data_IF_473146875417
#
_entry.id   IF_473146875417
#
_cell.length_a   1.000
_cell.length_b   1.000
_cell.length_c   1.000
_cell.angle_alpha   90.00
_cell.angle_beta   90.00
_cell.angle_gamma   90.00
#
_symmetry.space_group_name_H-M   'P 1'
#
loop_
_entity.id
_entity.type
_entity.pdbx_description
1 polymer ?
#
# COMPACT_ATOMS: atom_id res chain seq x y z
N UNK A 1 15.68 40.92 9.51
CA UNK A 1 15.40 41.11 10.96
C UNK A 1 14.44 39.28 11.21
N UNK A 2 14.79 38.25 11.88
CA UNK A 2 16.09 38.53 13.04
C UNK A 2 16.65 36.96 13.08
N UNK A 3 17.86 36.74 13.68
CA UNK A 3 18.68 35.95 13.65
C UNK A 3 18.19 35.33 15.09
N UNK A 4 17.87 33.71 15.37
CA UNK A 4 18.02 33.15 16.63
C UNK A 4 18.84 32.06 16.79
N UNK A 5 19.98 31.83 16.62
CA UNK A 5 21.17 31.24 17.49
C UNK A 5 21.13 30.00 18.04
N UNK A 6 21.80 29.00 17.68
CA UNK A 6 21.72 27.82 18.34
C UNK A 6 22.91 27.92 19.30
N UNK A 7 22.90 27.63 20.71
CA UNK A 7 23.31 27.73 21.80
C UNK A 7 24.11 26.54 22.14
N UNK A 8 25.30 26.09 21.86
CA UNK A 8 25.85 24.60 22.10
C UNK A 8 25.64 24.51 23.85
N UNK A 9 25.43 23.29 24.10
CA UNK A 9 25.86 23.03 25.74
C UNK A 9 26.81 22.32 25.52
N UNK A 10 28.29 22.44 26.06
CA UNK A 10 29.27 21.91 26.21
C UNK A 10 29.12 21.36 28.05
N UNK A 11 29.15 20.12 28.01
CA UNK A 11 29.52 19.57 29.62
C UNK A 11 31.38 19.13 29.72
N UNK A 12 31.53 19.22 30.65
CA UNK A 12 33.13 18.93 30.81
C UNK A 12 33.28 17.49 31.35
N UNK A 13 34.40 16.59 30.64
CA UNK A 13 35.27 15.93 30.91
C UNK A 13 35.53 15.88 32.72
N UNK A 14 35.18 15.39 33.11
CA UNK A 14 35.98 14.82 34.49
C UNK A 14 35.96 13.57 34.99
N UNK A 15 37.15 13.24 35.27
CA UNK A 15 37.67 11.79 35.00
C UNK A 15 38.15 11.53 36.95
N UNK A 16 37.64 10.88 37.71
CA UNK A 16 38.50 9.35 38.53
C UNK A 16 37.46 9.15 38.70
N UNK A 17 37.74 7.52 38.96
CA UNK A 17 38.04 6.69 39.92
C UNK A 17 36.96 5.44 39.95
N UNK A 18 37.28 4.51 39.87
CA UNK A 18 36.54 3.01 40.29
C UNK A 18 35.45 3.06 41.53
N UNK A 19 34.34 2.63 41.35
CA UNK A 19 33.47 1.84 42.50
C UNK A 19 32.65 1.03 41.33
N UNK A 20 32.98 -0.29 42.20
CA UNK A 20 31.66 -1.44 41.71
C UNK A 20 30.42 -0.89 42.82
N UNK A 21 29.58 -0.92 41.60
CA UNK A 21 27.75 -0.73 42.14
C UNK A 21 27.24 -1.26 40.76
N UNK A 22 26.53 -1.96 41.15
CA UNK A 22 25.42 -2.11 39.33
C UNK A 22 24.45 -0.78 39.39
N UNK A 23 24.76 -0.89 37.95
CA UNK A 23 23.95 0.15 36.98
C UNK A 23 22.19 -0.64 37.28
N UNK A 24 21.40 0.34 37.35
CA UNK A 24 19.93 -0.04 36.85
C UNK A 24 19.95 0.20 35.52
N UNK A 25 19.85 -1.37 35.06
CA UNK A 25 19.68 -1.99 33.45
C UNK A 25 18.10 -0.64 33.45
N UNK A 26 17.93 -0.06 32.71
CA UNK A 26 17.11 0.76 32.16
C UNK A 26 16.28 -0.47 31.04
N UNK A 27 15.20 -1.05 31.53
CA UNK A 27 14.30 -1.99 30.59
C UNK A 27 13.25 -0.84 30.10
N UNK A 28 14.27 -0.95 28.52
CA UNK A 28 13.43 -0.26 27.39
C UNK A 28 12.97 -1.32 26.78
N UNK A 29 11.50 -1.99 27.68
CA UNK A 29 10.63 -2.08 26.78
C UNK A 29 10.23 -2.18 25.89
N UNK A 30 10.74 -2.28 24.47
CA UNK A 30 10.28 -1.38 23.25
C UNK A 30 8.64 -1.92 23.04
N UNK A 31 8.21 -0.64 23.25
CA UNK A 31 6.97 -0.77 22.87
C UNK A 31 6.24 -1.29 21.64
N UNK A 32 5.74 -1.33 21.23
CA UNK A 32 5.08 -1.69 19.90
C UNK A 32 4.50 0.18 19.47
N UNK A 33 5.22 -0.09 18.11
CA UNK A 33 4.99 1.05 17.54
C UNK A 33 3.37 1.78 17.48
N UNK A 34 3.17 2.77 17.83
CA UNK A 34 1.88 3.25 18.11
C UNK A 34 1.00 2.65 16.56
N UNK A 35 -0.36 2.02 16.51
CA UNK A 35 -0.80 1.62 15.22
C UNK A 35 -1.36 2.45 14.89
N UNK A 36 -1.12 2.98 13.30
CA UNK A 36 -1.34 4.52 12.80
C UNK A 36 -2.57 4.17 12.53
N UNK A 37 -3.02 5.42 11.95
CA UNK A 37 -4.48 5.80 11.85
C UNK A 37 -5.15 5.36 10.84
N UNK A 38 -6.37 4.48 10.03
CA UNK A 38 -7.41 3.43 9.64
C UNK A 38 -8.60 4.25 9.04
N UNK A 39 -8.27 3.94 7.96
CA UNK A 39 -9.81 4.25 6.95
C UNK A 39 -10.78 3.37 7.64
N UNK A 40 -11.69 3.66 7.88
CA UNK A 40 -12.83 2.87 8.35
C UNK A 40 -14.24 3.59 7.87
N UNK A 41 -14.43 4.24 6.75
CA UNK A 41 -15.22 4.12 5.44
C UNK A 41 -14.63 5.08 4.76
N UNK A 42 -15.49 4.81 3.48
CA UNK A 42 -15.11 5.82 2.59
C UNK A 42 -16.73 5.35 1.52
N UNK A 43 -16.85 6.47 0.90
CA UNK A 43 -18.19 7.10 0.47
C UNK A 43 -18.16 7.94 -1.31
N UNK A 44 -18.49 6.64 -2.22
CA UNK A 44 -18.90 5.41 -2.22
C UNK A 44 -18.47 4.30 -1.86
N UNK A 45 -18.80 3.38 -1.19
CA UNK A 45 -18.35 2.26 -0.59
C UNK A 45 -17.32 0.85 -1.49
N UNK A 46 -16.01 1.24 -0.82
CA UNK A 46 -15.11 0.29 -1.58
C UNK A 46 -15.87 -0.98 -2.58
N UNK A 47 -15.80 -1.24 -3.69
CA UNK A 47 -16.21 -2.07 -4.73
C UNK A 47 -17.40 -1.79 -5.48
N UNK A 48 -18.19 -0.49 -4.73
CA UNK A 48 -19.76 -0.20 -5.27
C UNK A 48 -19.82 -0.26 -6.39
N UNK A 49 -20.89 -0.35 -6.77
CA UNK A 49 -21.09 -0.69 -8.59
C UNK A 49 -22.87 0.15 -8.78
N UNK A 50 -22.95 0.88 -9.58
CA UNK A 50 -24.21 1.50 -10.10
C UNK A 50 -24.18 2.96 -9.45
N UNK A 51 -22.66 3.86 -9.09
CA UNK A 51 -22.49 4.84 -8.48
C UNK A 51 -22.80 5.49 -9.29
N UNK A 52 -23.47 7.01 -8.87
CA UNK A 52 -24.06 8.00 -9.71
C UNK A 52 -22.93 8.77 -10.17
N UNK A 53 -23.00 8.37 -12.04
CA UNK A 53 -21.61 9.33 -12.42
C UNK A 53 -21.95 10.83 -12.07
N UNK A 54 -22.74 11.59 -11.71
CA UNK A 54 -23.18 12.98 -11.61
C UNK A 54 -22.64 13.11 -9.69
N UNK A 55 -22.20 12.12 -9.03
CA UNK A 55 -21.51 12.50 -7.83
C UNK A 55 -20.29 13.36 -8.07
N UNK A 56 -20.15 14.52 -7.47
CA UNK A 56 -19.30 15.36 -7.30
C UNK A 56 -18.06 15.15 -6.70
N UNK A 57 -17.90 14.72 -5.42
CA UNK A 57 -17.10 14.36 -4.50
C UNK A 57 -16.87 12.78 -3.83
N UNK A 58 -15.52 12.76 -3.25
CA UNK A 58 -15.26 11.00 -2.85
C UNK A 58 -14.79 11.67 -1.22
N UNK A 59 -15.44 10.51 -0.20
CA UNK A 59 -15.04 10.92 0.45
C UNK A 59 -14.47 9.57 1.55
N UNK A 60 -13.72 10.28 2.52
CA UNK A 60 -12.47 9.09 3.47
C UNK A 60 -12.55 9.73 4.92
N UNK A 61 -13.01 8.45 5.32
CA UNK A 61 -13.33 8.47 7.25
C UNK A 61 -12.46 7.80 7.96
N UNK A 62 -11.88 8.46 8.72
CA UNK A 62 -10.40 8.06 9.57
C UNK A 62 -10.93 7.54 11.32
N UNK A 63 -10.41 6.86 11.62
CA UNK A 63 -10.46 6.25 13.10
C UNK A 63 -10.36 7.18 13.93
N UNK A 64 -9.78 8.39 13.84
CA UNK A 64 -9.35 9.19 14.79
C UNK A 64 -9.07 10.41 14.07
N UNK A 65 -8.82 11.88 14.83
CA UNK A 65 -8.05 12.98 14.04
C UNK A 65 -6.72 12.98 13.41
N UNK A 66 -6.50 13.46 12.48
CA UNK A 66 -5.91 13.58 11.47
C UNK A 66 -4.87 15.14 11.34
N UNK A 67 -4.03 15.39 10.78
CA UNK A 67 -3.08 16.33 10.49
C UNK A 67 -3.75 16.87 9.18
N UNK A 68 -4.35 18.04 9.56
CA UNK A 68 -5.44 18.71 8.21
C UNK A 68 -4.27 19.23 7.27
N UNK A 69 -3.06 19.66 7.62
CA UNK A 69 -1.72 20.28 6.85
C UNK A 69 -1.39 19.40 5.59
N UNK A 70 -1.67 18.13 5.48
CA UNK A 70 -1.80 16.95 4.67
C UNK A 70 -2.80 15.97 4.20
N UNK A 71 -2.73 15.74 2.36
CA UNK A 71 -3.36 14.64 1.98
C UNK A 71 -3.32 13.96 1.35
N UNK A 72 -3.35 12.57 0.73
CA UNK A 72 -2.40 11.70 -0.70
C UNK A 72 -3.92 10.79 -1.03
N UNK A 73 -4.48 11.47 -2.04
CA UNK A 73 -5.20 11.49 -3.05
C UNK A 73 -4.90 10.39 -4.24
N UNK A 74 -4.27 9.30 -4.41
CA UNK A 74 -3.23 9.13 -5.06
C UNK A 74 -4.15 7.65 -6.21
N UNK A 75 -3.30 8.32 -7.68
CA UNK A 75 -4.18 7.65 -8.73
C UNK A 75 -3.13 6.46 -9.01
N UNK A 76 -3.34 5.35 -9.29
CA UNK A 76 -2.71 4.32 -9.85
C UNK A 76 -2.40 4.48 -11.38
N UNK A 77 -3.30 4.59 -12.39
CA UNK A 77 -2.92 4.56 -13.35
C UNK A 77 -4.16 5.72 -14.30
N UNK A 78 -3.47 6.67 -15.15
CA UNK A 78 -4.58 7.50 -15.73
C UNK A 78 -5.84 6.96 -16.65
N UNK A 79 -6.13 5.96 -17.18
CA UNK A 79 -7.34 4.84 -17.35
C UNK A 79 -7.97 4.62 -16.66
N UNK A 80 -7.89 4.59 -14.87
CA UNK A 80 -8.93 4.27 -14.21
C UNK A 80 -8.58 5.38 -13.52
N UNK A 81 -8.67 6.49 -13.32
CA UNK A 81 -8.52 7.92 -12.17
C UNK A 81 -9.57 8.59 -13.02
N UNK A 82 -10.23 8.84 -11.53
CA UNK A 82 -10.98 10.02 -12.07
C UNK A 82 -9.93 11.49 -11.82
N UNK A 83 -11.03 12.06 -12.38
CA UNK A 83 -10.29 14.30 -12.44
C UNK A 83 -10.73 14.32 -11.25
N UNK A 84 -9.12 14.43 -10.05
CA UNK A 84 -9.92 14.80 -8.71
C UNK A 84 -9.04 16.00 -8.09
N UNK A 85 -10.28 17.23 -7.86
CA UNK A 85 -10.13 18.26 -7.75
C UNK A 85 -9.05 18.26 -6.00
N UNK A 86 -10.04 19.86 -5.55
CA UNK A 86 -9.50 20.14 -4.35
C UNK A 86 -10.07 19.24 -3.28
N UNK A 87 -9.49 19.37 -2.26
CA UNK A 87 -9.39 18.27 -1.19
C UNK A 87 -9.43 18.89 0.09
N UNK A 88 -10.63 19.02 0.99
CA UNK A 88 -10.66 19.55 2.35
C UNK A 88 -11.41 18.67 3.47
N UNK A 89 -10.91 19.05 4.50
CA UNK A 89 -11.07 18.31 6.17
C UNK A 89 -12.33 19.30 6.65
N UNK A 90 -13.11 17.72 7.37
CA UNK A 90 -14.02 18.67 8.40
C UNK A 90 -13.56 19.10 9.63
N UNK A 91 -14.16 20.22 10.87
CA UNK A 91 -13.78 20.49 11.57
C UNK A 91 -13.02 19.99 12.60
N UNK A 92 -13.49 18.17 12.51
CA UNK A 92 -13.05 16.94 13.29
C UNK A 92 -11.66 16.51 13.59
N UNK A 93 -11.40 17.10 11.42
CA UNK A 93 -9.82 16.46 10.76
C UNK A 93 -10.02 14.63 11.08
N UNK A 94 -11.11 14.36 10.83
CA UNK A 94 -11.79 12.84 10.55
C UNK A 94 -11.77 12.49 9.10
N UNK A 95 -12.36 13.34 9.01
CA UNK A 95 -13.17 13.33 7.21
C UNK A 95 -12.82 14.39 6.30
N UNK A 96 -11.93 13.86 5.10
CA UNK A 96 -11.33 14.33 4.16
C UNK A 96 -12.38 14.03 2.76
N UNK A 97 -12.54 14.87 1.93
CA UNK A 97 -13.39 15.12 1.14
C UNK A 97 -13.17 15.79 -0.22
N UNK A 98 -12.36 15.16 -1.12
CA UNK A 98 -12.09 15.48 -2.53
C UNK A 98 -13.09 16.09 -3.67
N UNK A 99 -12.52 16.79 -4.05
CA UNK A 99 -13.66 16.95 -5.41
C UNK A 99 -13.23 16.16 -6.58
N UNK A 100 -14.85 15.30 -7.36
CA UNK A 100 -14.69 14.64 -8.48
C UNK A 100 -15.23 15.16 -9.93
N UNK A 101 -15.04 14.62 -10.79
CA UNK A 101 -15.35 14.06 -12.20
C UNK A 101 -15.25 12.88 -12.23
N UNK A 102 -16.61 12.42 -12.56
CA UNK A 102 -17.09 11.33 -12.89
C UNK A 102 -17.40 10.57 -14.68
N UNK A 103 -17.60 9.75 -14.89
CA UNK A 103 -17.66 9.42 -16.41
C UNK A 103 -18.99 8.07 -16.19
N UNK A 104 -20.20 8.12 -16.91
CA UNK A 104 -20.67 7.17 -16.56
C UNK A 104 -20.06 5.83 -17.32
N UNK A 105 -20.50 4.66 -16.62
CA UNK A 105 -20.04 3.32 -16.88
C UNK A 105 -18.72 3.06 -16.70
N UNK A 106 -18.30 3.85 -15.63
CA UNK A 106 -16.27 3.75 -15.42
C UNK A 106 -16.21 2.92 -14.61
N UNK A 107 -14.83 1.89 -14.72
CA UNK A 107 -14.50 1.82 -12.85
C UNK A 107 -13.45 2.67 -12.79
N UNK A 108 -13.60 2.77 -12.07
CA UNK A 108 -12.51 4.00 -11.20
C UNK A 108 -11.58 3.02 -9.74
N UNK A 109 -10.10 4.09 -9.69
CA UNK A 109 -9.52 2.84 -8.99
C UNK A 109 -8.67 4.44 -8.39
N UNK A 110 -8.67 4.86 -6.52
CA UNK A 110 -7.94 5.47 -6.15
C UNK A 110 -7.34 5.40 -4.82
N UNK A 111 -6.41 5.83 -4.32
CA UNK A 111 -5.38 5.55 -3.02
C UNK A 111 -5.82 6.04 -1.89
N UNK A 112 -5.65 6.09 -1.19
CA UNK A 112 -5.50 7.12 0.22
C UNK A 112 -4.25 6.47 0.86
N UNK A 113 -3.36 7.27 1.11
CA UNK A 113 -1.90 7.04 0.81
C UNK A 113 -1.52 5.82 -0.43
N UNK A 114 -0.57 6.43 -0.47
CA UNK A 114 0.27 5.21 -1.54
C UNK A 114 1.36 4.91 -0.93
N UNK A 115 2.61 3.46 -1.10
CA UNK A 115 3.82 3.87 -1.04
C UNK A 115 4.61 4.87 -1.21
N UNK A 116 4.60 5.93 -1.84
CA UNK A 116 4.92 6.99 -2.05
C UNK A 116 4.51 8.01 -1.63
N UNK A 117 3.65 8.38 -1.38
CA UNK A 117 2.70 9.15 -1.20
C UNK A 117 2.25 9.00 0.38
N UNK A 118 2.76 9.10 2.04
CA UNK A 118 1.84 9.20 3.18
C UNK A 118 1.79 10.03 3.61
N UNK A 119 0.38 10.75 3.15
CA UNK A 119 0.37 12.03 3.62
C UNK A 119 -0.98 12.49 4.16
N UNK A 120 -2.00 11.71 4.44
CA UNK A 120 -2.99 10.91 5.15
C UNK A 120 -2.42 10.32 6.54
N UNK A 121 -1.70 11.15 7.60
CA UNK A 121 -1.22 10.57 8.58
C UNK A 121 -1.60 11.75 10.23
N UNK A 122 -1.44 11.30 11.23
CA UNK A 122 -1.73 12.00 12.74
C UNK A 122 -0.58 13.22 12.84
N UNK A 123 -1.40 13.94 13.90
CA UNK A 123 -0.43 15.02 13.95
C UNK A 123 0.89 14.90 14.71
N UNK A 124 0.94 13.00 14.97
CA UNK A 124 2.14 12.95 15.66
C UNK A 124 3.09 12.49 13.94
N UNK A 125 2.49 12.28 13.18
CA UNK A 125 3.17 11.96 11.59
C UNK A 125 3.16 10.64 11.64
N UNK A 126 2.31 10.11 12.07
CA UNK A 126 2.18 8.44 11.76
C UNK A 126 1.26 8.30 10.32
N UNK A 127 1.61 7.62 9.35
CA UNK A 127 0.75 7.69 8.11
C UNK A 127 -0.27 6.41 8.09
N UNK A 128 -1.48 6.89 7.91
CA UNK A 128 -2.04 5.52 7.92
C UNK A 128 -2.06 4.63 7.10
N UNK A 129 -1.98 3.48 6.55
CA UNK A 129 -1.19 2.34 6.15
C UNK A 129 -2.24 3.15 4.31
N UNK A 130 -1.53 2.10 3.49
CA UNK A 130 -2.06 2.66 1.62
C UNK A 130 -3.40 1.72 1.21
N UNK A 131 -4.47 2.58 1.32
CA UNK A 131 -5.50 1.79 0.85
C UNK A 131 -6.12 2.30 -0.67
N UNK A 132 -6.28 1.14 -1.22
CA UNK A 132 -6.61 1.04 -2.50
C UNK A 132 -8.08 0.97 -2.45
N UNK A 133 -8.87 1.76 -3.13
CA UNK A 133 -10.30 1.69 -3.61
C UNK A 133 -10.83 2.05 -5.21
N UNK A 134 -11.77 0.85 -4.98
CA UNK A 134 -12.49 1.12 -6.25
C UNK A 134 -13.65 1.13 -6.11
N UNK A 135 -14.22 1.57 -7.61
CA UNK A 135 -16.22 1.94 -7.50
C UNK A 135 -16.58 2.04 -9.15
N UNK A 136 -17.45 1.51 -9.49
CA UNK A 136 -17.88 1.48 -10.48
C UNK A 136 -19.20 2.74 -10.72
N UNK A 137 -19.27 3.44 -12.04
CA UNK A 137 -20.27 4.54 -11.77
C UNK A 137 -21.62 3.79 -12.85
N UNK A 138 -22.82 4.07 -12.97
CA UNK A 138 -23.97 4.09 -13.46
C UNK A 138 -23.27 4.21 -14.93
N UNK A 139 -24.18 3.14 -16.15
CA UNK A 139 -24.23 3.05 -17.57
C UNK A 139 -25.10 4.49 -17.91
N UNK A 140 -24.53 5.38 -18.62
CA UNK A 140 -25.34 6.13 -19.00
C UNK A 140 -26.44 6.14 -20.10
N UNK A 141 -27.52 5.79 -19.93
CA UNK A 141 -28.57 5.83 -20.49
C UNK A 141 -29.55 6.04 -19.85
N UNK A 142 -30.58 6.62 -20.33
CA UNK A 142 -32.01 7.42 -20.12
C UNK A 142 -32.59 6.46 -19.23
N UNK A 143 -33.42 6.82 -17.98
CA UNK A 143 -34.03 6.03 -17.14
C UNK A 143 -35.80 5.50 -18.24
N UNK A 144 -36.00 4.06 -18.05
CA UNK A 144 -36.62 3.64 -18.35
C UNK A 144 -37.01 2.54 -17.41
N UNK A 145 -38.18 2.39 -17.15
CA UNK A 145 -38.77 1.68 -16.25
C UNK A 145 -38.57 -0.02 -16.71
N UNK A 146 -37.77 -0.36 -15.12
CA UNK A 146 -37.01 -1.90 -15.21
C UNK A 146 -37.85 -2.85 -15.40
N UNK A 147 -38.07 -3.22 -16.64
CA UNK A 147 -37.65 -4.34 -17.54
C UNK A 147 -36.64 -5.43 -16.64
N UNK A 148 -36.98 -6.33 -16.40
CA UNK A 148 -36.14 -7.32 -15.63
C UNK A 148 -35.72 -8.51 -16.76
N UNK A 149 -34.34 -7.87 -17.50
CA UNK A 149 -33.60 -9.88 -17.98
C UNK A 149 -32.80 -9.52 -18.88
N UNK A 150 -31.86 -9.25 -18.90
CA UNK A 150 -30.87 -10.31 -18.91
C UNK A 150 -29.62 -9.99 -18.77
N UNK A 151 -28.38 -10.49 -18.13
CA UNK A 151 -26.77 -10.58 -17.98
C UNK A 151 -26.09 -9.31 -18.45
N UNK A 152 -25.84 -8.81 -17.60
CA UNK A 152 -24.64 -7.61 -17.54
C UNK A 152 -23.24 -7.88 -18.18
N UNK A 153 -22.61 -7.76 -19.31
CA UNK A 153 -21.34 -7.76 -19.62
C UNK A 153 -20.57 -8.61 -18.66
N UNK A 154 -19.75 -9.91 -19.00
CA UNK A 154 -19.68 -10.11 -17.22
C UNK A 154 -17.75 -9.29 -17.00
N UNK A 155 -17.71 -8.35 -16.10
CA UNK A 155 -16.72 -7.97 -15.47
C UNK A 155 -15.29 -8.84 -16.05
N UNK A 156 -14.81 -8.39 -16.60
CA UNK A 156 -12.97 -8.26 -17.04
C UNK A 156 -12.35 -9.03 -15.74
N UNK A 157 -12.13 -10.05 -15.37
CA UNK A 157 -11.68 -10.31 -14.31
C UNK A 157 -10.18 -9.82 -14.40
N UNK A 158 -9.60 -8.88 -13.18
CA UNK A 158 -7.74 -8.82 -13.17
C UNK A 158 -7.12 -9.95 -12.80
N UNK A 159 -5.86 -10.06 -13.33
CA UNK A 159 -4.45 -10.42 -12.39
C UNK A 159 -5.01 -11.03 -10.41
N UNK A 160 -5.00 -12.56 -10.51
CA UNK A 160 -4.94 -12.28 -9.09
C UNK A 160 -3.96 -13.33 -8.80
N UNK A 161 -3.38 -12.37 -7.20
CA UNK A 161 -2.33 -13.82 -6.89
C UNK A 161 -3.20 -15.02 -5.85
N UNK A 162 -2.99 -16.29 -6.11
CA UNK A 162 -3.79 -17.16 -5.48
C UNK A 162 -2.89 -17.82 -4.55
N UNK A 163 -1.38 -17.21 -4.60
CA UNK A 163 -0.66 -18.05 -3.37
C UNK A 163 0.85 -17.56 -3.25
N UNK A 164 1.49 -17.20 -2.50
CA UNK A 164 2.72 -16.74 -2.05
C UNK A 164 3.44 -18.25 -1.02
N UNK A 165 4.96 -17.78 -2.11
CA UNK A 165 5.74 -18.45 -0.56
C UNK A 165 6.99 -18.06 -0.76
N UNK A 166 7.04 -17.42 0.82
CA UNK A 166 6.13 -17.24 1.94
C UNK A 166 4.85 -16.57 1.78
N UNK A 167 4.20 -16.79 2.96
CA UNK A 167 2.49 -16.21 2.59
C UNK A 167 2.83 -14.74 3.13
N UNK A 168 1.87 -13.68 2.39
CA UNK A 168 2.20 -12.24 2.87
C UNK A 168 2.14 -12.71 4.29
N UNK A 169 2.87 -11.36 4.83
CA UNK A 169 2.82 -11.21 6.22
C UNK A 169 3.97 -11.92 7.00
N UNK A 170 4.15 -13.04 6.04
CA UNK A 170 4.40 -14.41 7.47
C UNK A 170 5.96 -13.76 8.29
N UNK A 171 5.59 -14.05 9.40
CA UNK A 171 6.83 -13.83 10.39
C UNK A 171 7.34 -15.38 10.79
N UNK A 172 8.75 -15.29 11.03
CA UNK A 172 9.75 -16.39 11.49
C UNK A 172 9.84 -17.15 10.43
N UNK A 173 10.05 -16.64 9.03
CA UNK A 173 10.46 -17.06 8.10
C UNK A 173 11.59 -17.64 8.45
N UNK A 174 12.11 -18.97 7.70
CA UNK A 174 13.87 -19.77 7.66
C UNK A 174 14.26 -18.68 6.77
N UNK A 175 15.47 -18.25 7.62
CA UNK A 175 15.89 -17.47 6.29
C UNK A 175 17.19 -18.68 5.17
N UNK A 176 16.91 -19.63 5.42
CA UNK A 176 17.45 -20.65 4.56
C UNK A 176 16.53 -20.59 3.28
N UNK A 177 15.09 -20.18 3.52
CA UNK A 177 14.61 -19.69 1.97
C UNK A 177 15.20 -19.11 1.11
N UNK A 178 15.50 -20.03 -0.06
CA UNK A 178 16.05 -19.26 -1.30
C UNK A 178 15.42 -18.85 -2.28
N UNK A 179 14.32 -18.74 -2.35
CA UNK A 179 13.89 -18.35 -3.51
C UNK A 179 11.95 -18.19 -3.14
N UNK A 180 11.50 -16.45 -3.31
CA UNK A 180 10.24 -16.58 -3.25
C UNK A 180 9.56 -16.49 -4.07
N UNK A 181 7.99 -17.66 -4.41
CA UNK A 181 7.37 -17.96 -5.42
C UNK A 181 6.14 -17.11 -5.20
N UNK A 182 5.65 -17.28 -6.44
CA UNK A 182 4.36 -16.31 -6.47
C UNK A 182 3.71 -17.50 -7.38
N UNK A 183 2.11 -17.15 -7.52
CA UNK A 183 1.30 -18.06 -8.13
C UNK A 183 -0.03 -17.33 -8.32
N UNK A 184 -0.31 -17.44 -9.56
CA UNK A 184 -1.66 -16.83 -10.30
C UNK A 184 -3.09 -17.52 -10.59
N UNK A 185 -4.28 -17.23 -10.69
CA UNK A 185 -5.34 -17.62 -11.25
C UNK A 185 -5.34 -17.74 -12.66
N UNK A 186 -4.32 -17.87 -13.30
CA UNK A 186 -4.13 -17.77 -14.51
C UNK A 186 -2.65 -17.70 -14.92
N UNK A 187 -2.76 -18.12 -16.25
CA UNK A 187 -1.42 -18.02 -17.48
C UNK A 187 -0.79 -16.61 -17.47
N UNK A 188 0.10 -16.41 -17.09
CA UNK A 188 1.08 -14.52 -17.32
C UNK A 188 1.56 -15.15 -18.80
N UNK A 189 1.45 -13.77 -19.44
CA UNK A 189 2.46 -13.37 -20.45
C UNK A 189 4.14 -13.30 -19.65
N UNK A 190 5.09 -13.51 -20.73
CA UNK A 190 6.31 -13.62 -20.33
C UNK A 190 6.93 -12.21 -19.81
N UNK A 191 7.30 -11.64 -18.86
CA UNK A 191 7.61 -10.98 -18.07
C UNK A 191 7.26 -10.67 -16.72
N UNK A 192 7.73 -10.14 -16.10
CA UNK A 192 7.99 -10.04 -14.66
C UNK A 192 8.12 -8.37 -14.28
N UNK A 193 7.59 -8.07 -12.93
CA UNK A 193 8.15 -6.80 -11.83
C UNK A 193 8.11 -6.83 -11.07
N UNK A 194 9.31 -7.58 -10.10
CA UNK A 194 9.41 -7.20 -8.69
C UNK A 194 10.28 -6.13 -8.51
N UNK A 195 9.48 -5.51 -7.24
CA UNK A 195 9.65 -3.57 -7.21
C UNK A 195 9.96 -3.82 -5.87
N UNK A 196 11.41 -2.71 -6.05
CA UNK A 196 12.03 -2.47 -4.17
C UNK A 196 10.77 -1.61 -3.71
N UNK A 197 10.63 -1.49 -2.24
CA UNK A 197 10.24 -0.75 -1.56
C UNK A 197 11.01 0.45 -1.03
N UNK A 198 10.32 1.78 -1.37
CA UNK A 198 11.07 2.85 -1.03
C UNK A 198 11.47 2.95 0.41
N UNK A 199 11.20 2.22 1.45
CA UNK A 199 11.60 2.20 2.79
C UNK A 199 12.21 0.93 3.47
N UNK A 200 11.64 -0.45 3.31
CA UNK A 200 12.04 -1.59 3.59
C UNK A 200 12.75 -1.83 2.63
N UNK A 201 13.56 -2.89 3.61
CA UNK A 201 14.43 -3.77 2.14
C UNK A 201 14.10 -4.88 1.56
N UNK A 202 14.67 -4.59 -0.13
CA UNK A 202 14.41 -5.87 -0.47
C UNK A 202 15.36 -6.87 -0.85
N UNK A 203 15.00 -7.97 -0.55
CA UNK A 203 16.32 -9.58 -0.40
C UNK A 203 17.12 -9.30 -1.49
N UNK A 204 18.13 -9.31 -1.48
CA UNK A 204 19.58 -9.65 -1.93
C UNK A 204 19.45 -10.90 -3.29
N UNK A 205 19.33 -10.25 -4.91
CA UNK A 205 18.95 -11.65 -5.77
C UNK A 205 20.00 -12.49 -5.82
N UNK A 206 19.93 -13.47 -6.05
CA UNK A 206 20.75 -14.69 -6.03
C UNK A 206 20.99 -15.30 -7.40
N UNK A 207 19.87 -14.83 -8.38
CA UNK A 207 19.97 -15.36 -9.94
C UNK A 207 18.71 -14.28 -10.22
N UNK A 208 18.93 -15.02 -11.53
CA UNK A 208 17.67 -14.36 -12.49
C UNK A 208 15.93 -14.89 -12.31
N UNK A 209 15.38 -13.77 -11.77
CA UNK A 209 13.82 -14.37 -12.23
C UNK A 209 13.38 -15.76 -12.88
N UNK A 210 12.30 -16.13 -12.85
CA UNK A 210 11.75 -17.32 -13.46
C UNK A 210 10.51 -17.00 -14.07
N UNK A 211 9.53 -18.15 -14.83
CA UNK A 211 8.35 -18.12 -15.43
C UNK A 211 8.31 -19.64 -15.13
N UNK A 212 7.27 -20.22 -14.60
CA UNK A 212 7.02 -21.35 -14.68
C UNK A 212 6.75 -21.98 -16.76
N UNK A 213 6.66 -22.73 -16.75
CA UNK A 213 6.49 -23.51 -18.30
C UNK A 213 4.99 -23.12 -18.33
N UNK A 214 3.86 -23.29 -17.58
CA UNK A 214 2.28 -22.61 -17.69
C UNK A 214 2.38 -21.27 -17.39
N UNK A 215 3.00 -20.80 -17.02
CA UNK A 215 3.04 -19.23 -17.16
C UNK A 215 2.37 -18.81 -15.46
N UNK A 216 1.67 -20.33 -14.76
CA UNK A 216 0.79 -19.58 -13.59
C UNK A 216 2.20 -19.22 -12.68
N UNK A 217 3.29 -19.44 -12.43
CA UNK A 217 3.54 -18.92 -11.28
C UNK A 217 5.26 -18.30 -11.54
N UNK A 218 6.00 -17.90 -11.03
CA UNK A 218 7.25 -16.93 -11.14
C UNK A 218 7.82 -16.96 -9.64
N UNK A 219 9.13 -17.17 -9.94
CA UNK A 219 10.27 -17.23 -8.63
C UNK A 219 11.48 -16.45 -9.01
N UNK A 220 11.76 -15.58 -7.51
CA UNK A 220 12.97 -14.73 -7.33
C UNK A 220 13.48 -15.52 -6.88
N UNK A 221 15.02 -15.83 -7.58
CA UNK A 221 16.30 -16.54 -6.52
C UNK A 221 16.56 -15.46 -5.62
N UNK A 222 16.42 -15.66 -4.17
CA UNK A 222 17.00 -14.21 -3.11
C UNK A 222 17.72 -14.87 -1.76
N UNK A 223 19.08 -14.07 -1.03
CA UNK A 223 19.52 -14.61 -0.01
C UNK A 223 18.24 -13.78 1.32
N UNK A 224 17.91 -14.15 2.26
CA UNK A 224 17.33 -13.39 3.49
C UNK A 224 18.40 -13.75 4.76
N UNK A 225 18.67 -13.01 5.40
CA UNK A 225 19.40 -12.47 6.60
C UNK A 225 18.49 -12.78 7.75
N UNK A 226 18.93 -13.50 8.87
CA UNK A 226 18.28 -13.55 9.98
C UNK A 226 17.41 -12.15 10.82
N UNK A 227 16.47 -12.70 11.40
CA UNK A 227 15.74 -11.15 12.16
C UNK A 227 15.54 -9.72 11.20
N UNK A 228 15.23 -10.34 9.96
CA UNK A 228 14.70 -8.70 9.09
C UNK A 228 13.35 -9.12 8.24
N UNK A 229 12.59 -8.16 7.82
CA UNK A 229 11.63 -7.68 7.43
C UNK A 229 12.47 -7.12 5.84
N UNK A 230 11.62 -8.38 5.12
CA UNK A 230 11.80 -7.41 3.64
C UNK A 230 10.15 -7.56 3.11
N UNK A 231 9.83 -5.99 2.02
CA UNK A 231 9.11 -5.86 1.16
C UNK A 231 9.33 -5.88 0.17
N UNK A 232 8.74 -6.84 -0.75
CA UNK A 232 9.16 -7.39 -2.28
C UNK A 232 7.13 -6.69 -2.69
N UNK A 233 7.22 -5.86 -4.16
CA UNK A 233 5.97 -5.90 -4.67
C UNK A 233 6.36 -6.50 -6.06
N UNK A 234 4.72 -7.22 -6.33
CA UNK A 234 4.85 -7.62 -7.97
C UNK A 234 3.96 -6.45 -7.92
N UNK A 235 4.82 -5.92 -8.98
CA UNK A 235 4.32 -4.53 -10.26
C UNK A 235 4.33 -3.12 -9.09
N UNK A 236 4.36 -2.13 -10.22
CA UNK A 236 4.03 -0.90 -9.30
C UNK A 236 2.98 -0.39 -9.94
N UNK A 237 2.72 1.36 -9.77
CA UNK A 237 2.64 2.07 -11.03
C UNK A 237 3.13 1.98 -12.24
N UNK A 238 4.46 2.26 -12.15
CA UNK A 238 5.69 2.24 -13.27
C UNK A 238 6.05 1.03 -14.05
N UNK A 239 6.03 -0.09 -12.88
CA UNK A 239 6.64 -1.39 -13.29
C UNK A 239 5.66 -2.49 -13.73
N UNK A 240 4.87 -2.88 -15.05
CA UNK A 240 3.75 -3.34 -14.85
C UNK A 240 4.03 -4.95 -15.46
N UNK A 241 5.05 -5.40 -15.27
CA UNK A 241 5.47 -6.82 -16.28
C UNK A 241 4.68 -8.02 -15.98
N UNK A 242 4.02 -8.18 -15.02
CA UNK A 242 3.29 -9.60 -14.37
C UNK A 242 1.95 -8.91 -15.27
N UNK A 243 1.53 -9.13 -16.46
CA UNK A 243 0.19 -9.04 -16.63
C UNK A 243 -0.22 -10.51 -17.16
N UNK A 244 -1.17 -10.49 -17.97
CA UNK A 244 -2.32 -11.98 -18.25
C UNK A 244 -1.78 -12.07 -19.88
N UNK A 245 -2.16 -13.01 -20.40
CA UNK A 245 -1.94 -13.10 -22.32
C UNK A 245 -2.04 -12.36 -22.90
N UNK A 246 -3.82 -11.99 -22.30
CA UNK A 246 -4.23 -10.42 -23.10
C UNK A 246 -3.86 -9.52 -22.67
N UNK A 247 -2.63 -8.86 -21.68
CA UNK A 247 -2.00 -7.66 -21.18
C UNK A 247 -2.76 -7.24 -19.87
N UNK A 248 -3.50 -7.73 -19.38
CA UNK A 248 -4.16 -7.24 -17.50
C UNK A 248 -3.39 -7.26 -17.16
N UNK A 249 -3.15 -6.58 -16.32
CA UNK A 249 -2.33 -6.36 -15.40
C UNK A 249 -2.33 -6.52 -14.11
N UNK A 250 -1.70 -7.33 -13.21
CA UNK A 250 -1.94 -7.52 -12.27
C UNK A 250 -1.72 -6.25 -11.65
N UNK A 251 -2.70 -6.06 -10.49
CA UNK A 251 -3.05 -4.70 -9.59
C UNK A 251 -1.08 -4.68 -8.67
N UNK A 252 -0.78 -3.72 -8.61
CA UNK A 252 0.19 -3.78 -7.00
C UNK A 252 0.00 -4.48 -6.12
N UNK A 253 0.88 -5.57 -5.66
CA UNK A 253 0.77 -6.26 -4.35
C UNK A 253 1.73 -6.73 -4.11
N UNK A 254 1.66 -5.37 -2.66
CA UNK A 254 3.01 -5.49 -1.48
C UNK A 254 2.63 -7.28 -1.14
N UNK A 255 3.98 -7.41 -1.16
CA UNK A 255 4.41 -8.60 -0.12
C UNK A 255 5.59 -8.68 0.87
N UNK A 256 4.92 -8.56 2.10
CA UNK A 256 6.03 -8.41 2.95
C UNK A 256 6.07 -10.26 3.88
N UNK A 257 7.07 -10.16 4.46
CA UNK A 257 7.77 -11.04 5.24
C UNK A 257 8.86 -10.91 6.42
N UNK A 258 9.11 -11.66 7.15
CA UNK A 258 9.89 -11.26 8.15
C UNK A 258 10.77 -12.39 8.87
N UNK A 259 12.01 -12.38 8.82
CA UNK A 259 12.76 -14.25 8.89
C UNK A 259 12.76 -13.67 10.59
N UNK A 260 12.92 -15.72 10.96
CA UNK A 260 13.41 -15.13 12.33
C UNK A 260 14.61 -15.13 12.92
N UNK A 261 15.38 -15.19 13.76
CA UNK A 261 16.48 -14.52 14.75
C UNK A 261 17.13 -15.50 13.47
N UNK A 262 18.77 -15.11 14.45
CA UNK A 262 19.83 -16.45 14.17
C UNK A 262 19.43 -16.95 15.39
N UNK A 263 19.88 -18.63 15.52
CA UNK A 263 20.17 -19.42 16.51
C UNK A 263 21.04 -18.83 17.02
#
# INVERSE_FOLDING_TARGET
MRRRSFRLAVLPLAALLFGCGSEPRLDVREQPAPAGPRVIAVDPPNGATGVDPARTTLVATFDREMDPEGWAWVIENPATAPEIGESVWDPATRVNTATVRLEPGRTYVVWLNSPQYLFFRDRAGVAAAPFRWSFTTAGGGLSLPLVRSNAAPAAVALPTVTRLEPPAGATGVEPGVTTLRVTFDRPMAEGWSWVTDPVAPFPEMTGEASQSADGRSAALPVRLEPGRTYVVWLNSAEYQGFRDQNGLVLPPFRWELTTRPAE
#
